data_IF_838500671816
#
_entry.id   IF_838500671816
#
_cell.length_a   1.000
_cell.length_b   1.000
_cell.length_c   1.000
_cell.angle_alpha   90.00
_cell.angle_beta   90.00
_cell.angle_gamma   90.00
#
_symmetry.space_group_name_H-M   'P 1'
#
loop_
_entity.id
_entity.type
_entity.pdbx_description
1 polymer ?
#
# COMPACT_ATOMS: atom_id res chain seq x y z
N UNK A 1 32.11 -123.38 -1.76
CA UNK A 1 33.34 -122.26 -1.44
C UNK A 1 32.97 -120.96 -0.73
N UNK A 2 33.12 -121.26 0.40
CA UNK A 2 33.36 -119.96 1.11
C UNK A 2 34.54 -119.36 1.28
N UNK A 3 34.37 -117.74 0.31
CA UNK A 3 34.94 -116.80 0.67
C UNK A 3 34.98 -115.47 1.52
N UNK A 4 35.66 -116.25 2.72
CA UNK A 4 36.04 -115.42 3.85
C UNK A 4 36.85 -113.95 3.35
N UNK A 5 35.70 -112.95 3.61
CA UNK A 5 36.36 -112.11 3.69
C UNK A 5 37.35 -111.33 4.98
N UNK A 6 38.62 -111.46 4.99
CA UNK A 6 39.29 -111.27 5.77
C UNK A 6 38.83 -109.29 6.44
N UNK A 7 38.46 -109.40 7.49
CA UNK A 7 38.16 -108.50 8.41
C UNK A 7 39.10 -107.14 8.49
N UNK A 8 40.22 -107.43 8.13
CA UNK A 8 41.66 -106.31 8.36
C UNK A 8 41.49 -105.40 6.73
N UNK A 9 41.09 -106.23 5.61
CA UNK A 9 40.88 -105.77 4.29
C UNK A 9 39.81 -104.52 4.57
N UNK A 10 38.43 -104.81 5.61
CA UNK A 10 37.38 -104.21 4.99
C UNK A 10 37.57 -102.79 6.42
N UNK A 11 38.14 -103.27 7.36
CA UNK A 11 38.99 -102.11 8.38
C UNK A 11 39.48 -100.81 7.68
N UNK A 12 40.48 -101.48 6.38
CA UNK A 12 41.65 -100.46 5.79
C UNK A 12 40.58 -99.69 4.66
N UNK A 13 39.59 -100.48 4.09
CA UNK A 13 38.68 -99.43 2.98
C UNK A 13 37.84 -98.35 3.69
N UNK A 14 37.27 -99.01 4.86
CA UNK A 14 36.59 -98.09 5.76
C UNK A 14 37.02 -96.63 6.16
N UNK A 15 38.95 -96.99 6.36
CA UNK A 15 39.40 -95.95 7.45
C UNK A 15 39.84 -95.20 6.20
N UNK A 16 40.19 -95.73 4.54
CA UNK A 16 40.49 -94.67 3.53
C UNK A 16 39.27 -94.37 2.94
N UNK A 17 38.38 -94.16 2.99
CA UNK A 17 36.66 -94.14 2.75
C UNK A 17 36.33 -92.49 3.58
N UNK A 18 36.97 -92.81 5.27
CA UNK A 18 36.55 -92.22 6.22
C UNK A 18 37.55 -90.68 5.97
N UNK A 19 38.82 -91.30 5.27
CA UNK A 19 39.84 -90.09 5.00
C UNK A 19 40.05 -89.46 3.88
N UNK A 20 39.06 -89.92 2.68
CA UNK A 20 38.79 -89.00 1.79
C UNK A 20 37.84 -88.60 1.91
N UNK A 21 36.17 -88.67 2.99
CA UNK A 21 35.48 -87.62 3.31
C UNK A 21 35.71 -86.75 4.34
N UNK A 22 36.67 -86.86 5.31
CA UNK A 22 37.32 -86.14 5.58
C UNK A 22 38.40 -84.49 4.96
N UNK A 23 38.89 -84.71 3.70
CA UNK A 23 39.68 -84.18 3.04
C UNK A 23 38.88 -83.19 2.08
N UNK A 24 37.64 -84.13 1.40
CA UNK A 24 37.29 -83.68 0.90
C UNK A 24 36.35 -82.26 1.51
N UNK A 25 35.40 -82.98 2.81
CA UNK A 25 35.03 -81.81 4.02
C UNK A 25 35.81 -80.92 3.90
N UNK A 26 36.78 -81.15 4.35
CA UNK A 26 38.43 -80.62 4.60
C UNK A 26 38.54 -79.11 4.12
N UNK A 27 38.24 -79.89 2.51
CA UNK A 27 38.67 -78.84 1.30
C UNK A 27 37.41 -77.69 1.23
N UNK A 28 36.06 -78.30 1.50
CA UNK A 28 35.31 -77.75 1.25
C UNK A 28 34.48 -76.62 2.55
N UNK A 29 35.45 -76.68 3.43
CA UNK A 29 35.38 -75.91 4.79
C UNK A 29 36.45 -74.74 4.27
N UNK A 30 37.81 -75.76 3.45
CA UNK A 30 38.43 -74.18 2.93
C UNK A 30 38.04 -73.54 2.08
N UNK A 31 37.98 -73.87 1.29
CA UNK A 31 36.83 -73.11 0.09
C UNK A 31 36.10 -72.14 0.60
N UNK A 32 34.84 -72.49 1.50
CA UNK A 32 34.08 -72.09 2.11
C UNK A 32 34.07 -70.80 2.98
N UNK A 33 35.24 -71.08 3.86
CA UNK A 33 35.78 -69.67 4.51
C UNK A 33 36.66 -68.70 3.67
N UNK A 34 37.50 -69.40 2.37
CA UNK A 34 38.17 -68.24 1.36
C UNK A 34 37.26 -67.61 1.04
N UNK A 35 35.86 -68.07 0.57
CA UNK A 35 35.00 -67.31 0.17
C UNK A 35 34.37 -66.37 0.78
N UNK A 36 34.06 -66.78 1.89
CA UNK A 36 33.57 -65.92 2.94
C UNK A 36 34.61 -64.90 3.08
N UNK A 37 35.95 -65.25 3.66
CA UNK A 37 36.92 -63.74 3.39
C UNK A 37 36.68 -62.72 2.59
N UNK A 38 36.85 -63.12 1.42
CA UNK A 38 36.49 -62.53 0.20
C UNK A 38 34.88 -61.55 0.24
N UNK A 39 34.18 -61.96 0.58
CA UNK A 39 32.60 -60.97 0.70
C UNK A 39 32.84 -60.69 1.82
N UNK A 40 33.48 -60.89 3.20
CA UNK A 40 33.77 -59.64 4.05
C UNK A 40 34.78 -58.37 3.52
N UNK A 41 35.86 -58.89 2.90
CA UNK A 41 36.49 -58.13 2.54
C UNK A 41 35.63 -57.01 1.19
N UNK A 42 34.98 -57.34 0.54
CA UNK A 42 33.88 -56.89 -0.80
C UNK A 42 33.08 -55.63 0.68
N UNK A 43 32.62 -56.38 1.35
CA UNK A 43 31.30 -55.53 2.06
C UNK A 43 32.25 -54.24 2.90
N UNK A 44 33.30 -54.65 3.52
CA UNK A 44 34.15 -53.47 4.24
C UNK A 44 34.32 -52.50 2.93
N UNK A 45 35.00 -53.07 1.99
CA UNK A 45 35.00 -51.68 0.90
C UNK A 45 33.56 -51.22 0.34
N UNK A 46 33.05 -51.40 0.15
CA UNK A 46 31.53 -50.84 -0.13
C UNK A 46 31.08 -50.19 0.97
N UNK A 47 31.00 -51.04 2.10
CA UNK A 47 31.02 -49.93 3.40
C UNK A 47 31.89 -48.41 3.35
N UNK A 48 33.02 -48.42 3.47
CA UNK A 48 34.00 -47.44 3.56
C UNK A 48 33.41 -46.50 1.85
N UNK A 49 33.18 -47.24 0.98
CA UNK A 49 33.10 -46.04 0.07
C UNK A 49 31.82 -45.13 0.10
N UNK A 50 30.42 -46.47 0.50
CA UNK A 50 29.88 -45.83 1.35
C UNK A 50 29.35 -44.75 2.50
N UNK A 51 30.39 -44.81 3.39
CA UNK A 51 30.49 -43.72 3.93
C UNK A 51 31.14 -42.63 3.45
N UNK A 52 32.26 -42.78 2.91
CA UNK A 52 32.88 -41.90 1.94
C UNK A 52 31.94 -40.59 1.57
N UNK A 53 30.77 -41.47 0.69
CA UNK A 53 30.30 -40.61 -0.05
C UNK A 53 29.02 -39.69 0.68
N UNK A 54 28.29 -40.67 1.81
CA UNK A 54 27.68 -39.60 2.74
C UNK A 54 28.30 -38.54 3.27
N UNK A 55 29.78 -38.82 3.99
CA UNK A 55 30.13 -37.76 4.43
C UNK A 55 30.36 -36.60 3.47
N UNK A 56 30.67 -36.56 2.22
CA UNK A 56 30.58 -35.90 1.44
C UNK A 56 29.40 -34.66 0.89
N UNK A 57 28.51 -35.72 0.69
CA UNK A 57 27.08 -35.57 0.56
C UNK A 57 27.03 -34.10 1.98
N UNK A 58 27.38 -34.49 3.18
CA UNK A 58 26.94 -34.37 4.48
C UNK A 58 27.86 -33.31 4.07
N UNK A 59 28.59 -32.35 3.97
CA UNK A 59 30.02 -31.66 3.65
C UNK A 59 29.24 -30.22 2.93
N UNK A 60 28.97 -31.10 1.74
CA UNK A 60 27.76 -30.33 0.76
C UNK A 60 26.94 -29.67 1.39
N UNK A 61 25.95 -30.20 1.86
CA UNK A 61 25.23 -29.72 2.68
C UNK A 61 24.54 -28.61 3.57
N UNK A 62 26.52 -29.11 4.56
CA UNK A 62 26.57 -27.83 5.43
C UNK A 62 27.28 -26.76 5.10
N UNK A 63 27.72 -26.87 3.81
CA UNK A 63 29.02 -25.35 2.93
C UNK A 63 27.45 -24.85 2.57
N UNK A 64 26.33 -24.83 2.04
CA UNK A 64 25.42 -24.80 1.19
C UNK A 64 24.46 -23.66 2.18
N UNK A 65 24.15 -24.53 3.63
CA UNK A 65 23.54 -24.37 4.86
C UNK A 65 23.76 -22.49 5.25
N UNK A 66 25.49 -23.33 5.12
CA UNK A 66 25.97 -21.83 5.32
C UNK A 66 26.32 -20.87 4.89
N UNK A 67 26.03 -21.32 3.42
CA UNK A 67 25.88 -20.17 2.12
C UNK A 67 24.71 -19.26 2.38
N UNK A 68 23.85 -20.26 2.51
CA UNK A 68 22.55 -19.54 2.77
C UNK A 68 22.58 -18.57 3.67
N UNK A 69 23.25 -18.95 4.73
CA UNK A 69 22.85 -18.19 6.02
C UNK A 69 23.75 -16.99 6.21
N UNK A 70 24.63 -16.94 5.39
CA UNK A 70 25.47 -15.89 5.06
C UNK A 70 24.67 -14.57 4.12
N UNK A 71 23.76 -15.39 3.18
CA UNK A 71 23.69 -14.26 2.04
C UNK A 71 22.03 -13.90 2.97
N UNK A 72 21.16 -14.31 3.72
CA UNK A 72 20.31 -13.92 4.36
C UNK A 72 20.74 -12.63 5.44
N UNK A 73 22.13 -13.24 6.23
CA UNK A 73 22.63 -12.06 6.71
C UNK A 73 22.83 -11.04 6.49
N UNK A 74 23.57 -11.17 4.94
CA UNK A 74 23.44 -9.96 4.29
C UNK A 74 22.59 -9.56 3.64
N UNK A 75 21.60 -9.88 3.70
CA UNK A 75 20.52 -8.78 3.31
C UNK A 75 19.95 -7.28 3.86
N UNK A 76 19.75 -6.39 3.99
CA UNK A 76 18.87 -5.43 4.33
C UNK A 76 18.08 -5.30 4.44
N UNK A 77 17.03 -6.11 4.88
CA UNK A 77 15.86 -6.89 5.16
C UNK A 77 15.45 -7.91 5.88
N UNK A 78 14.16 -7.39 6.59
CA UNK A 78 14.32 -8.62 7.89
C UNK A 78 13.40 -9.39 7.18
N UNK A 79 13.88 -10.96 6.76
CA UNK A 79 13.24 -11.85 6.15
C UNK A 79 12.66 -13.05 7.95
N UNK A 80 11.27 -13.50 7.63
CA UNK A 80 10.27 -14.34 8.14
C UNK A 80 9.49 -15.59 7.87
N UNK A 81 10.17 -16.30 8.21
CA UNK A 81 9.70 -17.09 8.14
C UNK A 81 8.22 -17.85 8.75
N UNK A 82 7.04 -18.07 8.22
CA UNK A 82 5.42 -18.77 8.95
C UNK A 82 5.20 -20.12 8.74
N UNK A 83 4.54 -20.49 9.11
CA UNK A 83 3.95 -21.53 9.00
C UNK A 83 2.73 -21.85 8.83
N UNK A 84 1.69 -22.67 8.58
CA UNK A 84 0.27 -22.45 8.08
C UNK A 84 -0.42 -21.94 9.22
N UNK A 85 -0.41 -21.79 10.57
CA UNK A 85 -0.64 -20.74 11.49
C UNK A 85 -0.28 -19.86 12.12
N UNK A 86 0.31 -19.40 10.83
CA UNK A 86 1.07 -18.04 10.97
C UNK A 86 1.72 -17.90 11.77
N UNK A 87 2.77 -18.90 12.69
CA UNK A 87 3.53 -18.20 13.58
C UNK A 87 5.11 -18.29 13.01
N UNK A 88 5.49 -17.47 13.83
CA UNK A 88 6.96 -17.21 12.98
C UNK A 88 7.74 -18.30 13.69
N UNK A 89 8.52 -19.06 12.40
CA UNK A 89 9.14 -20.21 12.60
C UNK A 89 10.67 -20.49 12.34
N UNK A 90 11.01 -18.94 11.59
CA UNK A 90 12.21 -18.43 11.16
C UNK A 90 12.29 -17.19 11.44
N UNK A 91 13.63 -16.45 11.56
CA UNK A 91 13.60 -14.85 11.44
C UNK A 91 15.08 -14.62 11.53
N UNK A 92 15.82 -13.68 10.18
CA UNK A 92 17.22 -13.39 10.37
C UNK A 92 17.33 -11.89 11.51
N UNK A 93 18.70 -12.07 11.88
CA UNK A 93 19.01 -10.52 13.11
C UNK A 93 18.87 -9.50 12.83
N UNK A 94 18.14 -9.05 11.00
CA UNK A 94 18.16 -7.87 10.13
C UNK A 94 16.21 -7.72 10.87
N UNK A 95 15.28 -8.82 10.69
CA UNK A 95 13.80 -8.74 11.42
C UNK A 95 13.98 -8.43 12.98
N UNK A 96 14.75 -9.06 13.71
CA UNK A 96 14.54 -9.28 15.23
C UNK A 96 15.35 -7.75 15.59
N UNK A 97 16.20 -6.74 14.90
CA UNK A 97 16.83 -6.01 15.21
C UNK A 97 15.09 -4.97 14.64
N UNK A 98 14.36 -5.11 13.47
CA UNK A 98 12.92 -4.03 13.64
C UNK A 98 11.78 -4.36 14.32
N UNK A 99 11.73 -5.69 14.83
CA UNK A 99 10.34 -6.50 15.74
C UNK A 99 10.44 -6.68 16.88
N UNK A 100 12.09 -6.43 17.63
CA UNK A 100 11.97 -6.76 18.46
C UNK A 100 12.11 -8.31 19.12
N UNK A 101 12.94 -8.79 20.26
CA UNK A 101 11.85 -10.34 21.24
C UNK A 101 11.16 -10.17 21.56
N UNK A 102 10.23 -11.39 21.32
CA UNK A 102 10.30 -12.17 21.24
C UNK A 102 9.99 -12.85 19.97
N UNK A 103 10.13 -13.37 19.04
CA UNK A 103 9.58 -13.71 17.40
C UNK A 103 9.27 -15.30 17.33
N UNK A 104 10.51 -15.82 17.90
CA UNK A 104 10.14 -16.89 17.24
C UNK A 104 8.61 -17.73 18.25
N UNK A 105 8.07 -18.71 17.00
CA UNK A 105 6.36 -19.74 17.91
C UNK A 105 5.42 -18.09 18.47
N UNK A 106 5.98 -16.90 18.08
CA UNK A 106 4.74 -15.55 17.95
C UNK A 106 3.74 -16.21 16.91
N UNK A 107 2.62 -15.58 17.17
CA UNK A 107 1.54 -15.40 16.49
C UNK A 107 2.36 -13.80 15.67
N UNK A 108 2.09 -13.74 14.16
CA UNK A 108 2.82 -12.43 13.51
C UNK A 108 1.47 -11.49 13.91
N UNK A 109 0.20 -11.94 13.79
CA UNK A 109 -0.70 -10.73 14.27
C UNK A 109 -0.41 -10.06 15.11
N UNK A 110 -0.14 -10.92 16.20
CA UNK A 110 0.42 -10.35 17.52
C UNK A 110 1.67 -9.38 17.11
N UNK A 111 2.67 -9.94 16.63
CA UNK A 111 4.00 -9.54 16.21
C UNK A 111 3.76 -7.92 15.71
N UNK A 112 2.69 -7.92 14.83
CA UNK A 112 2.30 -6.74 13.95
C UNK A 112 1.55 -5.76 14.59
N UNK A 113 0.63 -5.96 15.19
CA UNK A 113 0.28 -5.14 16.38
C UNK A 113 0.94 -4.52 17.49
N UNK A 114 2.17 -5.15 17.93
CA UNK A 114 3.53 -4.73 18.69
C UNK A 114 4.44 -3.85 18.33
N UNK A 115 4.63 -3.99 17.17
CA UNK A 115 5.60 -3.39 16.56
C UNK A 115 5.62 -2.40 15.39
N UNK A 116 4.29 -2.94 14.68
CA UNK A 116 4.52 -1.72 13.61
C UNK A 116 2.79 -1.31 13.68
N UNK A 117 2.93 0.20 13.17
CA UNK A 117 2.21 1.27 13.21
C UNK A 117 2.03 1.55 12.00
N UNK A 118 -0.16 1.32 11.52
CA UNK A 118 -0.40 2.30 10.09
C UNK A 118 0.18 3.10 9.68
N UNK A 119 0.67 2.89 8.48
CA UNK A 119 0.69 4.19 8.04
C UNK A 119 -0.85 4.49 6.94
N UNK A 120 -1.42 5.46 6.97
CA UNK A 120 -2.12 5.84 6.29
C UNK A 120 -1.94 6.20 4.38
N UNK A 121 -0.83 6.92 4.06
CA UNK A 121 -0.59 7.02 2.69
C UNK A 121 -0.33 5.38 1.54
N UNK A 122 0.16 4.40 2.62
CA UNK A 122 0.08 3.44 1.88
C UNK A 122 0.10 2.05 2.36
N UNK A 123 -1.10 0.80 2.13
CA UNK A 123 -1.68 -0.23 2.52
C UNK A 123 -0.25 -1.33 2.92
N UNK A 124 0.30 -0.87 2.06
CA UNK A 124 1.61 -2.30 2.30
C UNK A 124 3.10 -1.64 3.22
N UNK A 125 3.02 -0.18 3.30
CA UNK A 125 3.87 0.26 4.33
C UNK A 125 3.47 0.57 5.77
N UNK A 126 4.40 -0.03 7.09
CA UNK A 126 3.77 0.51 8.42
C UNK A 126 5.41 1.11 8.72
N UNK A 127 4.80 1.79 10.10
CA UNK A 127 6.02 2.64 10.70
C UNK A 127 6.63 1.55 11.75
N UNK A 128 7.47 1.70 11.78
CA UNK A 128 8.46 0.91 13.46
C UNK A 128 8.33 1.90 14.54
N UNK A 129 8.39 1.58 16.05
CA UNK A 129 8.17 2.22 17.07
C UNK A 129 9.31 3.32 17.19
N UNK A 130 10.35 3.39 16.11
CA UNK A 130 11.28 4.26 16.05
C UNK A 130 11.28 5.14 15.34
N UNK A 131 10.56 5.30 14.60
CA UNK A 131 9.68 5.99 13.28
C UNK A 131 10.54 5.52 11.90
N UNK A 132 11.25 4.51 11.90
CA UNK A 132 11.64 4.31 10.48
C UNK A 132 10.43 3.19 9.75
N UNK A 133 10.09 4.06 8.21
CA UNK A 133 9.14 3.73 7.71
C UNK A 133 9.34 2.26 7.15
N UNK A 134 8.94 1.18 7.06
CA UNK A 134 8.96 -0.15 6.45
C UNK A 134 7.94 -0.56 5.07
N UNK A 135 8.58 -1.42 4.15
CA UNK A 135 7.54 -2.08 3.37
C UNK A 135 7.49 -3.58 3.62
N UNK A 136 5.95 -3.82 3.92
CA UNK A 136 6.14 -5.45 3.86
C UNK A 136 5.62 -6.10 3.11
N UNK A 137 6.22 -6.93 2.26
CA UNK A 137 5.55 -8.11 1.40
C UNK A 137 5.82 -9.21 1.78
N UNK A 138 4.61 -10.13 0.88
CA UNK A 138 4.37 -11.77 1.39
C UNK A 138 4.40 -12.24 0.41
N UNK A 139 5.10 -13.55 0.20
CA UNK A 139 5.56 -14.58 -0.68
C UNK A 139 5.22 -15.49 -0.14
N UNK A 140 4.47 -16.80 -0.79
CA UNK A 140 4.47 -18.26 -0.61
C UNK A 140 5.28 -18.90 -1.20
N UNK A 141 5.71 -20.14 -0.14
CA UNK A 141 6.69 -21.36 -0.71
C UNK A 141 6.09 -22.07 -1.75
N UNK A 142 6.90 -22.12 -2.81
CA UNK A 142 6.32 -23.11 -3.66
C UNK A 142 6.40 -24.58 -3.73
N UNK A 143 6.61 -24.77 -2.31
CA UNK A 143 6.91 -26.54 -1.90
C UNK A 143 6.68 -26.62 -0.79
N UNK A 144 6.31 -25.90 0.27
CA UNK A 144 6.35 -26.00 1.54
C UNK A 144 4.80 -25.39 1.83
N UNK A 145 4.40 -25.55 2.94
CA UNK A 145 3.22 -25.08 3.53
C UNK A 145 3.56 -23.82 4.26
N UNK A 146 3.96 -22.81 3.81
CA UNK A 146 3.97 -21.63 4.55
C UNK A 146 4.31 -20.44 3.86
N UNK A 147 4.84 -19.50 4.56
CA UNK A 147 4.72 -17.88 3.54
C UNK A 147 5.78 -17.21 4.60
N UNK A 148 6.58 -16.36 3.32
CA UNK A 148 7.67 -15.51 3.96
C UNK A 148 7.29 -14.14 3.39
N UNK A 149 7.62 -13.32 4.73
CA UNK A 149 7.82 -12.34 4.71
C UNK A 149 8.52 -11.55 4.64
N UNK A 150 8.51 -10.44 3.89
CA UNK A 150 10.09 -9.20 3.82
C UNK A 150 9.64 -7.83 4.36
N UNK A 151 10.54 -7.66 5.36
CA UNK A 151 10.08 -6.04 5.46
C UNK A 151 12.11 -5.49 5.51
N UNK A 152 11.34 -4.66 4.32
CA UNK A 152 12.69 -3.68 3.78
C UNK A 152 12.62 -1.85 4.53
N UNK A 153 13.50 -1.32 4.50
CA UNK A 153 13.62 0.12 4.92
C UNK A 153 13.37 0.81 3.52
N UNK A 154 12.28 1.84 3.95
CA UNK A 154 12.00 2.32 2.96
C UNK A 154 11.83 3.91 2.63
N UNK A 155 12.59 4.44 3.88
CA UNK A 155 12.79 5.64 4.63
C UNK A 155 13.57 6.73 3.66
N UNK A 156 14.67 6.25 3.25
CA UNK A 156 15.45 6.86 2.40
C UNK A 156 14.69 7.27 1.16
N UNK A 157 14.13 6.03 0.29
CA UNK A 157 13.40 5.94 -1.09
C UNK A 157 12.50 7.25 -0.78
N UNK A 158 12.04 6.95 0.30
CA UNK A 158 10.60 7.86 0.49
C UNK A 158 10.94 9.44 0.40
N UNK A 159 12.24 9.85 1.55
CA UNK A 159 12.67 11.33 1.64
C UNK A 159 13.30 11.70 0.35
N UNK A 160 13.62 11.10 -0.91
CA UNK A 160 13.78 11.53 -1.83
C UNK A 160 12.70 11.40 -2.72
N UNK A 161 11.90 10.52 -2.82
CA UNK A 161 10.61 11.34 -3.24
C UNK A 161 10.10 12.18 -2.76
N UNK A 162 9.22 12.44 -1.71
CA UNK A 162 9.52 13.52 -0.67
C UNK A 162 10.13 14.98 -1.23
N UNK A 163 11.62 15.06 -1.56
CA UNK A 163 12.37 15.81 -1.98
C UNK A 163 12.33 16.29 -3.19
N UNK A 164 11.69 15.13 -4.14
CA UNK A 164 11.74 15.61 -5.89
C UNK A 164 10.12 16.41 -5.65
N UNK A 165 9.04 15.53 -5.30
CA UNK A 165 8.32 16.49 -5.23
C UNK A 165 7.89 17.55 -4.75
N UNK A 166 8.68 18.01 -3.75
CA UNK A 166 8.91 19.66 -3.00
C UNK A 166 9.92 20.46 -4.48
N UNK A 167 10.86 19.68 -5.10
CA UNK A 167 11.76 20.71 -5.59
C UNK A 167 10.73 20.80 -6.97
N UNK A 168 9.65 19.80 -7.69
CA UNK A 168 9.23 19.67 -8.52
C UNK A 168 7.69 20.76 -8.30
N UNK A 169 6.86 20.71 -7.28
CA UNK A 169 6.54 21.73 -6.39
C UNK A 169 6.69 23.55 -6.22
N UNK A 170 8.09 23.50 -5.86
CA UNK A 170 8.74 24.79 -5.59
C UNK A 170 9.24 25.59 -7.09
N UNK A 171 9.73 24.72 -8.09
CA UNK A 171 9.97 24.89 -9.70
C UNK A 171 8.08 25.35 -10.57
N UNK A 172 7.07 24.79 -10.47
CA UNK A 172 6.04 24.84 -10.59
C UNK A 172 5.84 26.46 -10.00
N UNK A 173 6.02 26.43 -8.55
CA UNK A 173 5.83 27.98 -8.31
C UNK A 173 6.85 28.71 -8.36
N UNK A 174 7.84 28.82 -8.97
CA UNK A 174 8.92 30.10 -9.55
C UNK A 174 8.26 30.45 -11.36
N UNK A 175 7.73 29.29 -11.88
CA UNK A 175 7.11 29.97 -12.91
C UNK A 175 5.18 30.79 -13.26
N UNK A 176 4.89 30.46 -11.51
CA UNK A 176 3.56 31.07 -10.86
C UNK A 176 3.96 32.20 -10.62
N UNK A 177 4.98 33.11 -10.05
CA UNK A 177 5.09 34.12 -9.21
C UNK A 177 4.80 35.18 -10.22
N UNK A 178 4.95 35.11 -11.62
CA UNK A 178 4.85 36.21 -12.69
C UNK A 178 2.64 36.36 -12.89
N UNK A 179 2.55 35.33 -13.30
CA UNK A 179 1.00 34.77 -12.74
C UNK A 179 0.31 35.40 -11.36
N UNK A 180 0.45 34.99 -10.07
CA UNK A 180 0.16 35.18 -9.16
C UNK A 180 0.45 36.97 -9.10
N UNK A 181 1.47 37.57 -9.24
CA UNK A 181 1.62 38.90 -9.09
C UNK A 181 0.45 39.71 -9.98
N UNK A 182 0.38 39.12 -11.24
CA UNK A 182 -0.78 39.75 -12.26
C UNK A 182 -2.17 39.43 -11.71
N UNK A 183 -2.68 38.24 -11.16
CA UNK A 183 -3.69 37.84 -10.90
C UNK A 183 -4.31 38.70 -9.73
N UNK A 184 -3.24 38.83 -8.68
CA UNK A 184 -3.36 39.58 -7.54
C UNK A 184 -3.86 41.66 -7.97
N UNK A 185 -3.01 41.66 -8.99
CA UNK A 185 -2.62 43.17 -9.35
C UNK A 185 -4.10 43.44 -9.71
N UNK A 186 -4.75 43.27 -11.05
CA UNK A 186 -6.42 43.19 -10.95
C UNK A 186 -7.32 43.37 -9.97
N UNK A 187 -7.64 42.27 -9.14
CA UNK A 187 -8.44 42.86 -8.36
C UNK A 187 -8.59 44.15 -7.30
N UNK A 188 -7.14 44.43 -6.78
CA UNK A 188 -6.70 45.08 -6.13
C UNK A 188 -6.67 46.47 -6.71
N UNK A 189 -6.43 46.72 -8.56
CA UNK A 189 -6.16 47.86 -8.64
C UNK A 189 -7.74 47.88 -9.29
N UNK A 190 -9.04 46.86 -8.94
CA UNK A 190 -10.18 47.38 -9.27
C UNK A 190 -10.92 47.85 -8.16
N UNK A 191 -10.63 47.36 -6.91
CA UNK A 191 -10.62 47.61 -5.77
C UNK A 191 -10.43 49.22 -5.11
N UNK A 192 -9.09 49.45 -5.90
CA UNK A 192 -8.40 50.95 -5.33
C UNK A 192 -9.56 51.90 -6.39
N UNK A 193 -9.97 51.70 -7.53
CA UNK A 193 -10.40 52.10 -8.29
C UNK A 193 -12.16 52.23 -7.48
N UNK A 194 -12.93 51.78 -7.51
CA UNK A 194 -14.18 51.77 -6.63
C UNK A 194 -13.86 52.62 -5.61
N UNK A 195 -12.70 52.71 -4.30
CA UNK A 195 -12.46 53.29 -3.33
C UNK A 195 -12.48 54.72 -4.23
N UNK A 196 -11.89 54.93 -5.08
CA UNK A 196 -11.03 56.27 -5.96
C UNK A 196 -12.33 56.71 -6.41
N UNK A 197 -13.18 56.18 -6.81
CA UNK A 197 -15.10 56.42 -7.11
C UNK A 197 -15.61 56.86 -5.65
N UNK A 198 -15.65 56.72 -4.99
CA UNK A 198 -16.48 56.59 -3.48
C UNK A 198 -15.71 58.45 -2.97
N UNK A 199 -14.70 58.20 -2.95
CA UNK A 199 -13.59 59.30 -2.23
C UNK A 199 -14.36 60.81 -3.22
N UNK A 200 -15.31 60.59 -4.53
CA UNK A 200 -15.72 61.98 -5.03
C UNK A 200 -16.55 62.59 -4.23
N UNK A 201 -16.67 64.05 -4.42
CA UNK A 201 -17.71 65.13 -3.58
C UNK A 201 -18.91 64.86 -4.10
N UNK A 202 -19.46 64.25 -5.29
CA UNK A 202 -21.01 64.30 -5.54
C UNK A 202 -21.15 62.51 -5.66
N UNK A 203 -20.81 61.91 -5.18
CA UNK A 203 -21.04 60.33 -5.32
C UNK A 203 -22.64 60.35 -4.52
N UNK A 204 -23.75 59.85 -5.14
CA UNK A 204 -25.04 59.57 -4.06
C UNK A 204 -25.14 58.47 -3.25
N UNK A 205 -25.69 58.54 -2.26
CA UNK A 205 -25.75 57.38 -1.30
C UNK A 205 -25.94 55.62 -1.90
N UNK A 206 -26.76 55.88 -3.13
CA UNK A 206 -26.42 54.14 -3.72
C UNK A 206 -25.54 53.98 -4.72
N UNK A 207 -24.22 54.84 -5.02
CA UNK A 207 -23.51 54.66 -5.61
C UNK A 207 -22.24 54.31 -4.73
N UNK A 208 -22.58 54.97 -3.30
CA UNK A 208 -21.56 54.84 -2.24
C UNK A 208 -21.63 53.31 -1.70
N UNK A 209 -22.75 52.87 -1.20
CA UNK A 209 -23.08 51.34 -1.00
C UNK A 209 -23.28 50.23 -2.16
N UNK A 210 -23.26 50.37 -3.33
CA UNK A 210 -22.76 49.88 -4.38
C UNK A 210 -21.11 49.88 -4.22
N UNK A 211 -20.43 50.81 -4.55
CA UNK A 211 -18.66 50.97 -4.60
C UNK A 211 -18.63 49.97 -3.67
N UNK A 212 -19.03 50.06 -2.60
CA UNK A 212 -18.10 49.82 -1.05
C UNK A 212 -18.26 48.13 -1.26
N UNK A 213 -19.82 47.30 -1.67
CA UNK A 213 -20.30 46.18 -1.90
C UNK A 213 -19.25 45.43 -2.93
N UNK A 214 -18.73 46.51 -4.06
CA UNK A 214 -18.22 46.19 -5.16
C UNK A 214 -16.26 45.86 -4.24
N UNK A 215 -16.09 46.49 -3.63
CA UNK A 215 -14.67 46.85 -3.06
C UNK A 215 -14.61 45.37 -2.13
N UNK A 216 -15.75 45.26 -1.10
CA UNK A 216 -15.40 44.09 -0.08
C UNK A 216 -16.14 42.29 -1.20
N UNK A 217 -16.39 42.64 -2.15
CA UNK A 217 -16.35 41.88 -3.16
C UNK A 217 -14.89 41.40 -3.83
N UNK A 218 -14.24 42.34 -4.27
CA UNK A 218 -12.86 42.25 -4.49
C UNK A 218 -11.99 41.57 -3.08
N UNK A 219 -11.69 41.90 -2.24
CA UNK A 219 -10.89 41.55 -1.36
C UNK A 219 -11.36 40.51 -0.55
N UNK A 220 -12.69 39.94 -0.52
CA UNK A 220 -13.00 38.81 -0.08
C UNK A 220 -12.45 37.85 -1.82
N UNK A 221 -12.52 37.97 -2.65
CA UNK A 221 -12.03 37.50 -3.56
C UNK A 221 -10.33 37.10 -3.77
N UNK A 222 -9.38 37.90 -3.38
CA UNK A 222 -8.29 38.34 -3.02
C UNK A 222 -8.07 37.76 -1.65
N UNK A 223 -8.41 37.64 -0.36
CA UNK A 223 -8.16 36.59 0.69
C UNK A 223 -8.26 35.26 -0.02
N UNK A 224 -9.54 34.68 -0.56
CA UNK A 224 -9.75 33.55 -1.06
C UNK A 224 -8.37 32.88 -1.83
N UNK A 225 -8.39 33.87 -3.05
CA UNK A 225 -6.39 33.52 -3.49
C UNK A 225 -5.25 33.18 -2.41
N UNK A 226 -5.25 34.05 -1.89
CA UNK A 226 -4.16 33.99 -1.22
C UNK A 226 -4.26 32.53 -0.31
N UNK A 227 -5.60 32.51 0.27
CA UNK A 227 -5.52 30.89 1.25
C UNK A 227 -5.33 29.86 0.48
N UNK A 228 -5.75 30.33 -0.61
CA UNK A 228 -5.63 29.05 -2.39
C UNK A 228 -4.14 28.85 -2.45
N UNK A 229 -3.43 30.18 -2.67
CA UNK A 229 -1.97 30.04 -2.51
C UNK A 229 -1.21 29.13 -1.54
N UNK A 230 -1.54 29.98 -0.51
CA UNK A 230 -0.74 29.33 1.21
C UNK A 230 -0.82 27.67 1.46
N UNK A 231 -2.58 27.77 0.71
CA UNK A 231 -2.69 25.81 1.18
C UNK A 231 -1.73 25.07 -0.07
N UNK A 232 -1.86 25.42 -1.07
CA UNK A 232 -1.21 24.81 -2.43
C UNK A 232 0.65 25.21 -1.69
N UNK A 233 0.99 25.86 -1.40
CA UNK A 233 2.59 26.29 -1.03
C UNK A 233 2.45 25.60 0.38
N UNK A 234 2.04 24.85 1.22
CA UNK A 234 2.35 24.03 2.78
C UNK A 234 1.32 22.92 2.10
N UNK A 235 1.50 22.20 0.91
CA UNK A 235 1.41 20.95 0.89
C UNK A 235 2.62 19.59 1.34
N UNK A 236 1.48 18.68 2.14
CA UNK A 236 2.36 17.93 2.74
C UNK A 236 2.65 18.55 4.25
N UNK A 237 2.54 19.54 4.81
CA UNK A 237 2.56 19.75 6.20
C UNK A 237 1.72 20.02 6.95
N UNK A 238 -0.16 19.44 6.65
CA UNK A 238 -1.43 19.87 7.40
C UNK A 238 -1.07 19.19 8.79
N UNK A 239 -1.57 19.89 9.83
CA UNK A 239 -1.84 19.24 10.77
C UNK A 239 -3.09 18.39 10.89
N UNK A 240 -2.66 17.20 11.43
CA UNK A 240 -3.39 16.11 11.39
C UNK A 240 -4.02 16.10 12.26
N UNK A 241 -5.56 16.29 12.82
CA UNK A 241 -6.12 16.15 13.93
C UNK A 241 -7.63 15.28 14.01
N UNK A 242 -8.03 14.41 14.97
CA UNK A 242 -9.17 14.06 15.51
C UNK A 242 -10.54 15.44 15.07
N UNK A 243 -11.02 14.80 14.17
CA UNK A 243 -12.29 15.77 14.03
C UNK A 243 -13.88 14.82 13.49
N UNK A 244 -14.75 15.54 13.82
CA UNK A 244 -16.45 14.93 13.67
C UNK A 244 -16.62 15.19 11.95
N UNK A 245 -16.70 14.32 11.13
CA UNK A 245 -17.15 14.15 9.69
C UNK A 245 -18.87 15.12 9.86
N UNK A 246 -19.68 14.86 10.80
CA UNK A 246 -20.89 16.13 11.02
C UNK A 246 -20.01 17.28 10.88
N UNK A 247 -19.16 17.58 11.92
CA UNK A 247 -19.23 18.66 11.79
C UNK A 247 -18.70 19.71 10.47
N UNK A 248 -18.01 18.84 9.97
CA UNK A 248 -17.32 19.17 8.61
C UNK A 248 -18.71 19.37 7.83
N UNK A 249 -19.40 18.23 7.75
CA UNK A 249 -20.93 18.57 7.08
C UNK A 249 -21.79 19.75 6.95
N UNK A 250 -22.08 20.05 8.47
CA UNK A 250 -22.78 20.61 8.73
C UNK A 250 -22.34 22.13 8.50
N UNK A 251 -20.54 22.52 8.85
CA UNK A 251 -20.35 23.78 7.81
C UNK A 251 -20.17 24.08 6.95
N UNK A 252 -20.00 23.03 6.31
CA UNK A 252 -20.14 22.62 4.48
C UNK A 252 -22.08 23.35 3.96
N UNK A 253 -22.62 22.94 4.76
CA UNK A 253 -24.45 23.23 4.58
C UNK A 253 -24.70 24.36 5.05
N UNK A 254 -24.13 24.90 5.80
CA UNK A 254 -23.76 26.35 6.27
C UNK A 254 -23.16 27.53 5.47
N UNK A 255 -22.30 27.31 4.42
CA UNK A 255 -21.79 27.70 3.64
C UNK A 255 -22.35 27.71 2.40
N UNK A 256 -23.34 26.82 1.81
CA UNK A 256 -24.07 26.61 1.01
C UNK A 256 -24.97 27.42 1.12
N UNK A 257 -25.63 27.58 2.08
CA UNK A 257 -27.32 28.36 2.15
C UNK A 257 -27.40 29.97 1.75
N UNK A 258 -26.20 30.63 1.22
CA UNK A 258 -26.06 31.65 1.56
C UNK A 258 -26.01 31.80 -0.67
N UNK A 259 -25.50 30.90 -0.96
CA UNK A 259 -25.24 30.52 -2.54
C UNK A 259 -26.71 29.83 -3.14
N UNK A 260 -27.55 28.92 -2.55
CA UNK A 260 -28.60 28.44 -2.78
C UNK A 260 -29.78 29.70 -2.96
N UNK A 261 -29.76 30.31 -1.74
CA UNK A 261 -30.97 31.51 -1.38
C UNK A 261 -30.37 32.35 -3.00
N UNK A 262 -29.52 32.47 -3.32
CA UNK A 262 -29.49 33.96 -4.12
C UNK A 262 -29.08 33.12 -6.34
N UNK A 263 -28.70 31.65 -6.36
CA UNK A 263 -28.88 31.53 -7.10
C UNK A 263 -30.52 29.90 -8.05
N UNK A 264 -31.28 30.60 -6.92
CA UNK A 264 -32.34 29.16 -6.87
C UNK A 264 -31.81 28.00 -7.94
N UNK A 265 -30.89 27.65 -6.74
CA UNK A 265 -30.28 26.04 -7.10
C UNK A 265 -30.74 25.09 -6.04
N UNK A 266 -31.32 23.77 -5.95
CA UNK A 266 -31.53 22.89 -5.11
C UNK A 266 -30.13 22.13 -4.99
N UNK A 267 -29.68 22.23 -3.60
CA UNK A 267 -28.65 21.49 -2.93
C UNK A 267 -29.19 20.58 -2.22
N UNK A 268 -28.68 18.99 -2.04
CA UNK A 268 -29.11 18.07 -1.37
C UNK A 268 -28.04 17.49 -1.00
N UNK A 269 -27.77 17.81 0.57
CA UNK A 269 -26.68 16.53 1.17
C UNK A 269 -27.76 15.41 1.87
N UNK A 270 -26.93 14.29 1.54
CA UNK A 270 -26.80 12.75 2.60
C UNK A 270 -25.81 12.65 2.99
N UNK A 271 -26.06 11.62 4.33
CA UNK A 271 -24.85 11.53 4.73
C UNK A 271 -25.85 10.04 5.34
N UNK A 272 -24.85 9.32 4.36
CA UNK A 272 -25.08 7.43 4.64
C UNK A 272 -24.24 6.52 5.74
N UNK A 273 -23.02 7.79 6.20
CA UNK A 273 -21.88 6.55 7.46
C UNK A 273 -22.36 7.03 8.65
N UNK A 274 -22.01 5.96 9.49
CA UNK A 274 -22.46 5.89 10.88
C UNK A 274 -20.90 6.34 11.88
N UNK A 275 -20.10 6.33 10.89
CA UNK A 275 -18.65 6.89 11.33
C UNK A 275 -18.42 8.58 11.12
N UNK A 276 -18.20 9.01 12.58
CA UNK A 276 -18.01 10.57 12.96
C UNK A 276 -16.42 10.64 13.35
N UNK A 277 -15.78 9.96 13.68
CA UNK A 277 -14.56 9.98 13.46
C UNK A 277 -13.71 10.07 12.19
N UNK A 278 -12.95 10.92 11.73
CA UNK A 278 -11.83 11.39 11.13
C UNK A 278 -10.74 11.90 11.31
N UNK A 279 -9.05 11.21 11.05
CA UNK A 279 -8.40 11.68 10.93
C UNK A 279 -7.70 12.72 9.87
N UNK A 280 -7.38 14.29 10.00
CA UNK A 280 -6.94 15.55 9.10
C UNK A 280 -7.22 16.52 9.26
N UNK A 281 -7.21 17.58 8.54
CA UNK A 281 -7.06 19.05 8.40
C UNK A 281 -8.29 19.36 7.93
N UNK A 282 -9.38 19.71 9.53
CA UNK A 282 -10.96 19.70 9.25
C UNK A 282 -10.83 21.27 7.91
N UNK A 283 -10.27 22.36 8.11
CA UNK A 283 -10.53 23.34 7.28
C UNK A 283 -9.60 23.12 5.95
N UNK A 284 -8.68 22.80 5.38
CA UNK A 284 -8.68 21.80 4.88
C UNK A 284 -9.42 21.57 3.15
N UNK A 285 -9.92 20.27 4.34
CA UNK A 285 -10.94 19.64 3.69
C UNK A 285 -12.37 20.49 3.72
N UNK A 286 -12.87 21.50 4.14
CA UNK A 286 -13.78 22.38 4.17
C UNK A 286 -13.45 23.03 2.79
N UNK A 287 -12.11 23.56 2.45
CA UNK A 287 -12.26 24.48 1.87
C UNK A 287 -12.08 23.49 0.66
N UNK A 288 -11.42 22.29 0.36
CA UNK A 288 -11.48 21.63 -0.61
C UNK A 288 -12.85 20.66 -1.06
N UNK A 289 -14.01 20.87 -0.73
CA UNK A 289 -15.31 20.59 -0.24
C UNK A 289 -15.85 21.60 -1.33
N UNK A 290 -15.82 23.08 -0.42
CA UNK A 290 -16.52 24.11 -0.93
C UNK A 290 -15.97 24.37 -2.41
N UNK A 291 -14.83 24.28 -2.57
CA UNK A 291 -14.00 24.81 -4.15
C UNK A 291 -14.98 24.03 -5.23
N UNK A 292 -15.06 22.50 -4.73
CA UNK A 292 -15.50 21.42 -5.76
C UNK A 292 -17.53 22.13 -5.69
N UNK A 293 -18.24 22.44 -4.64
CA UNK A 293 -18.66 22.66 -4.55
C UNK A 293 -19.71 24.35 -5.52
N UNK A 294 -18.64 25.75 -5.26
CA UNK A 294 -18.28 26.39 -6.06
C UNK A 294 -18.31 26.05 -7.29
N UNK A 295 -17.28 25.42 -8.10
CA UNK A 295 -17.52 24.65 -9.44
C UNK A 295 -19.01 24.16 -10.01
N UNK A 296 -19.34 23.39 -8.99
CA UNK A 296 -20.63 23.00 -9.33
C UNK A 296 -22.05 24.15 -9.86
N UNK A 297 -21.70 25.23 -8.47
CA UNK A 297 -22.79 26.63 -8.66
C UNK A 297 -22.64 27.41 -9.99
N UNK A 298 -21.12 26.81 -10.30
CA UNK A 298 -20.65 28.09 -11.57
C UNK A 298 -21.16 26.90 -12.98
N UNK A 299 -21.10 25.89 -13.03
CA UNK A 299 -21.60 24.91 -14.27
C UNK A 299 -23.08 24.70 -14.35
N UNK A 300 -24.06 24.79 -13.14
CA UNK A 300 -25.23 24.67 -13.52
C UNK A 300 -26.41 26.10 -13.93
N UNK A 301 -27.09 25.72 -14.38
CA UNK A 301 -27.67 26.82 -14.67
C UNK A 301 -28.66 27.11 -13.98
N UNK A 302 -29.87 28.22 -14.08
CA UNK A 302 -31.05 28.83 -13.15
C UNK A 302 -31.78 26.91 -13.22
N UNK A 303 -32.04 26.98 -12.14
CA UNK A 303 -32.79 25.54 -11.38
C UNK A 303 -31.71 24.66 -11.81
N UNK A 304 -30.73 24.57 -11.35
CA UNK A 304 -29.42 23.40 -11.28
C UNK A 304 -29.89 22.62 -9.67
N UNK A 305 -29.26 21.39 -9.84
CA UNK A 305 -29.13 20.50 -9.17
C UNK A 305 -27.68 20.02 -8.47
N UNK A 306 -27.16 20.14 -7.29
CA UNK A 306 -25.96 19.62 -6.88
C UNK A 306 -26.43 18.45 -5.47
N UNK A 307 -26.36 17.73 -5.61
CA UNK A 307 -26.16 16.81 -4.76
C UNK A 307 -24.85 16.51 -4.19
N UNK A 308 -24.61 16.55 -2.64
CA UNK A 308 -23.46 15.91 -1.95
C UNK A 308 -23.67 14.83 -0.84
N UNK A 309 -22.99 14.02 -1.44
CA UNK A 309 -23.22 12.43 -0.54
C UNK A 309 -22.21 12.22 -0.06
N UNK A 310 -21.94 11.37 1.25
CA UNK A 310 -21.26 10.55 1.72
C UNK A 310 -21.65 9.48 1.81
N UNK A 311 -20.78 8.19 1.41
CA UNK A 311 -21.46 6.69 1.76
C UNK A 311 -19.92 6.18 1.96
N UNK A 312 -20.03 5.20 3.01
CA UNK A 312 -19.25 4.20 3.10
C UNK A 312 -19.62 2.77 2.76
N UNK A 313 -17.98 2.28 1.44
CA UNK A 313 -18.05 1.21 0.48
C UNK A 313 -17.28 0.33 1.33
N UNK A 314 -16.52 1.02 1.93
CA UNK A 314 -15.20 -0.22 2.78
C UNK A 314 -14.82 0.06 3.98
N UNK A 315 -14.91 -0.65 5.22
CA UNK A 315 -14.91 -0.31 6.85
C UNK A 315 -13.40 1.03 6.93
N UNK A 316 -12.61 1.00 6.21
CA UNK A 316 -11.27 1.44 6.02
C UNK A 316 -11.63 3.11 5.54
N UNK A 317 -12.49 3.31 4.53
CA UNK A 317 -12.55 4.60 3.92
C UNK A 317 -13.98 5.06 3.75
N UNK A 318 -14.40 6.40 3.66
CA UNK A 318 -15.52 7.04 2.97
C UNK A 318 -15.19 7.71 1.56
N UNK A 319 -16.14 7.63 0.99
CA UNK A 319 -16.56 8.08 -0.12
C UNK A 319 -17.33 9.35 -0.14
N UNK A 320 -16.72 9.98 -0.72
CA UNK A 320 -17.49 11.89 -0.45
C UNK A 320 -17.90 11.97 -2.06
N UNK A 321 -19.28 12.07 -2.47
CA UNK A 321 -19.64 12.49 -4.02
C UNK A 321 -19.80 13.74 -4.37
N UNK A 322 -19.45 14.84 -4.82
CA UNK A 322 -20.44 15.70 -5.36
C UNK A 322 -20.76 15.98 -6.87
N UNK A 323 -22.04 15.73 -7.43
CA UNK A 323 -23.07 15.57 -8.30
C UNK A 323 -23.46 16.80 -8.75
N UNK A 324 -23.07 17.07 -9.96
CA UNK A 324 -24.02 18.45 -10.71
C UNK A 324 -24.62 18.12 -12.02
N UNK A 325 -25.54 19.04 -12.67
CA UNK A 325 -26.27 18.87 -13.54
C UNK A 325 -26.21 20.14 -14.57
N UNK A 326 -24.68 20.36 -14.09
CA UNK A 326 -24.14 21.70 -15.06
C UNK A 326 -24.27 20.74 -16.65
N UNK A 327 -23.14 21.70 -17.30
CA UNK A 327 -22.79 22.00 -18.52
C UNK A 327 -21.74 20.98 -19.16
N UNK A 328 -21.39 19.95 -17.77
CA UNK A 328 -20.03 19.37 -17.85
C UNK A 328 -19.05 19.34 -18.35
N UNK A 329 -17.86 19.09 -18.37
CA UNK A 329 -16.44 18.83 -18.94
C UNK A 329 -15.89 17.68 -20.22
N UNK A 330 -15.38 19.22 -21.29
CA UNK A 330 -15.10 17.91 -22.07
C UNK A 330 -13.69 17.26 -21.89
N UNK A 331 -13.74 15.85 -22.72
CA UNK A 331 -12.72 15.09 -22.63
C UNK A 331 -11.37 15.36 -22.51
N UNK A 332 -10.61 16.65 -23.42
CA UNK A 332 -9.59 16.69 -23.46
C UNK A 332 -9.20 17.76 -22.22
N UNK A 333 -10.55 18.77 -21.97
CA UNK A 333 -10.12 19.13 -20.21
C UNK A 333 -9.76 18.19 -19.36
N UNK A 334 -10.62 16.81 -19.32
CA UNK A 334 -10.32 16.47 -18.16
C UNK A 334 -8.89 16.08 -17.55
N UNK A 335 -8.12 15.56 -18.65
CA UNK A 335 -6.74 15.11 -18.83
C UNK A 335 -6.15 16.11 -17.81
N UNK A 336 -6.28 17.69 -17.97
CA UNK A 336 -5.62 18.51 -17.30
C UNK A 336 -6.17 19.50 -16.70
N UNK A 337 -7.40 19.07 -15.88
CA UNK A 337 -8.62 19.69 -14.80
C UNK A 337 -7.49 19.46 -13.33
N UNK A 338 -6.79 18.92 -13.26
CA UNK A 338 -6.20 19.20 -11.71
C UNK A 338 -4.49 19.56 -11.89
N UNK A 339 -4.27 20.27 -13.19
CA UNK A 339 -3.30 21.16 -13.52
C UNK A 339 -2.93 22.29 -12.79
N UNK A 340 -1.96 22.95 -12.11
CA UNK A 340 -2.48 24.24 -11.47
C UNK A 340 -2.45 25.66 -12.35
N UNK A 341 -3.28 25.97 -12.45
CA UNK A 341 -3.39 27.29 -13.55
C UNK A 341 -3.87 27.12 -14.26
N UNK A 342 -4.39 25.80 -14.58
CA UNK A 342 -5.71 25.13 -16.26
C UNK A 342 -6.93 25.62 -15.86
N UNK A 343 -7.64 26.99 -16.49
CA UNK A 343 -8.57 27.49 -16.30
C UNK A 343 -9.38 27.75 -17.71
N UNK A 344 -10.33 27.19 -18.18
CA UNK A 344 -11.27 27.94 -19.05
C UNK A 344 -11.85 29.01 -18.68
N UNK A 345 -12.09 29.54 -17.59
CA UNK A 345 -12.95 30.72 -17.32
C UNK A 345 -12.28 31.55 -17.23
N UNK A 346 -12.63 32.92 -17.55
CA UNK A 346 -11.69 34.22 -17.81
C UNK A 346 -11.43 34.77 -16.62
N UNK A 347 -12.05 34.55 -15.53
CA UNK A 347 -11.49 35.37 -14.04
C UNK A 347 -11.24 33.53 -12.91
N UNK A 348 -11.19 32.45 -13.61
CA UNK A 348 -10.40 32.05 -13.26
C UNK A 348 -9.09 31.67 -12.41
N UNK A 349 -9.14 31.15 -11.47
CA UNK A 349 -7.60 31.02 -10.92
C UNK A 349 -6.88 29.80 -11.81
N UNK A 350 -7.40 28.46 -11.72
CA UNK A 350 -6.76 27.55 -12.31
C UNK A 350 -6.34 26.63 -10.87
N UNK A 351 -6.54 27.75 -9.78
CA UNK A 351 -5.77 26.45 -8.28
C UNK A 351 -6.64 25.88 -7.81
N UNK A 352 -8.35 26.23 -7.89
CA UNK A 352 -8.85 25.99 -7.04
C UNK A 352 -8.96 23.98 -6.68
N UNK A 353 -8.90 23.60 -8.21
CA UNK A 353 -8.95 21.66 -8.50
C UNK A 353 -7.80 21.21 -7.75
N UNK A 354 -6.52 21.96 -8.50
CA UNK A 354 -5.00 21.88 -7.86
C UNK A 354 -4.95 21.46 -6.40
N UNK A 355 -5.66 22.87 -5.89
CA UNK A 355 -5.74 22.74 -4.51
C UNK A 355 -6.66 21.52 -3.44
N UNK A 356 -7.47 21.06 -4.19
CA UNK A 356 -8.63 19.99 -3.95
C UNK A 356 -7.55 18.76 -3.88
N UNK A 357 -7.00 18.62 -5.37
CA UNK A 357 -6.14 17.25 -5.32
C UNK A 357 -4.90 17.09 -4.48
N UNK A 358 -4.10 18.69 -4.07
CA UNK A 358 -3.18 17.86 -2.85
C UNK A 358 -3.73 17.99 -1.59
N UNK A 359 -4.74 18.88 -1.00
CA UNK A 359 -5.60 18.15 0.06
C UNK A 359 -6.00 17.20 -0.17
N UNK A 360 -6.93 16.31 -0.64
CA UNK A 360 -7.32 15.41 -1.09
C UNK A 360 -5.82 13.83 -0.98
N UNK A 361 -4.85 14.54 -1.47
CA UNK A 361 -4.12 13.36 -1.30
C UNK A 361 -2.77 13.71 0.37
N UNK A 362 -3.21 14.83 0.79
CA UNK A 362 -2.43 14.82 2.09
C UNK A 362 -2.76 14.39 3.33
N UNK A 363 -4.36 13.88 2.98
CA UNK A 363 -5.46 13.42 3.76
C UNK A 363 -5.05 11.44 3.25
N UNK A 364 -4.37 10.99 2.48
CA UNK A 364 -4.11 10.31 1.73
C UNK A 364 -5.22 9.74 0.83
N UNK A 365 -5.75 10.25 0.41
CA UNK A 365 -7.29 9.66 0.03
C UNK A 365 -6.68 10.01 -1.89
N UNK A 366 -7.87 10.13 -2.57
CA UNK A 366 -7.89 10.22 -3.86
C UNK A 366 -8.91 10.77 -4.40
N UNK A 367 -9.07 11.74 -5.67
CA UNK A 367 -10.27 12.45 -6.00
C UNK A 367 -10.20 11.47 -8.00
N UNK A 368 -11.42 11.67 -8.08
CA UNK A 368 -11.85 11.08 -9.07
C UNK A 368 -12.71 12.11 -10.23
N UNK A 369 -12.88 12.13 -11.54
CA UNK A 369 -13.94 13.38 -11.99
C UNK A 369 -14.64 12.58 -13.37
N UNK A 370 -15.87 12.32 -13.34
CA UNK A 370 -16.25 11.80 -14.40
C UNK A 370 -17.24 12.91 -14.78
N UNK A 371 -17.88 13.36 -16.44
CA UNK A 371 -18.40 14.10 -16.67
C UNK A 371 -18.59 13.53 -17.96
N UNK A 372 -19.71 14.09 -18.64
CA UNK A 372 -19.74 14.22 -19.40
C UNK A 372 -20.45 16.00 -20.66
N UNK A 373 -20.15 16.20 -21.67
CA UNK A 373 -20.72 17.47 -21.99
C UNK A 373 -22.17 17.48 -22.16
N UNK A 374 -22.92 18.46 -21.21
CA UNK A 374 -24.34 18.22 -21.58
C UNK A 374 -25.16 17.13 -20.33
N UNK A 375 -24.27 16.90 -19.56
CA UNK A 375 -24.25 15.60 -18.64
C UNK A 375 -24.27 15.90 -17.08
N UNK A 376 -23.74 16.77 -16.83
CA UNK A 376 -23.21 17.46 -15.41
C UNK A 376 -21.71 16.86 -15.10
N UNK A 377 -21.22 16.77 -13.99
CA UNK A 377 -20.22 16.10 -13.32
C UNK A 377 -20.33 15.95 -12.05
N UNK A 378 -19.55 14.31 -11.84
CA UNK A 378 -19.56 13.75 -10.85
C UNK A 378 -17.40 14.12 -10.27
N UNK A 379 -17.41 14.53 -8.94
CA UNK A 379 -16.71 13.70 -8.21
C UNK A 379 -16.60 13.12 -7.22
N UNK A 380 -15.77 12.43 -7.27
CA UNK A 380 -15.64 11.30 -6.44
C UNK A 380 -14.24 11.64 -5.23
N UNK A 381 -14.59 12.05 -4.55
CA UNK A 381 -12.76 11.90 -3.42
C UNK A 381 -13.06 10.57 -2.21
N UNK A 382 -12.34 9.96 -2.41
CA UNK A 382 -11.82 8.82 -1.43
C UNK A 382 -11.10 8.78 -0.24
N UNK A 383 -11.25 9.04 0.85
CA UNK A 383 -10.79 9.72 2.27
C UNK A 383 -10.72 8.19 3.22
N UNK A 384 -9.07 8.06 3.84
CA UNK A 384 -9.46 7.01 5.09
C UNK A 384 -10.46 7.55 6.07
N UNK A 385 -10.83 6.36 6.65
CA UNK A 385 -11.40 7.02 7.98
C UNK A 385 -10.84 5.86 9.21
N UNK A 386 -10.79 6.68 10.89
CA UNK A 386 -10.16 5.86 11.75
C UNK A 386 -11.64 5.15 11.75
N UNK A 387 -11.41 3.65 11.95
CA UNK A 387 -12.00 2.95 12.66
C UNK A 387 -11.60 2.75 13.71
N UNK A 388 -11.74 2.38 15.07
CA UNK A 388 -11.44 2.07 16.10
C UNK A 388 -11.76 0.93 16.01
N UNK A 389 -11.71 -0.27 15.27
CA UNK A 389 -11.77 -1.80 14.82
C UNK A 389 -10.78 -2.14 13.42
N UNK A 390 -9.79 -1.89 13.93
CA UNK A 390 -8.83 -3.06 12.91
C UNK A 390 -7.88 -3.96 13.56
N UNK A 391 -9.19 -5.36 12.90
CA UNK A 391 -8.44 -6.49 13.19
C UNK A 391 -8.04 -6.87 12.06
N UNK A 392 -8.64 -6.51 10.82
CA UNK A 392 -9.39 -7.17 9.58
C UNK A 392 -7.99 -6.67 8.24
N UNK A 393 -7.93 -5.80 8.11
CA UNK A 393 -6.32 -5.09 7.29
C UNK A 393 -5.59 -6.35 6.62
N UNK A 394 -4.86 -7.25 7.29
CA UNK A 394 -4.62 -8.42 7.12
C UNK A 394 -5.23 -9.22 6.27
N UNK A 395 -6.70 -9.43 6.79
CA UNK A 395 -7.54 -10.52 5.33
C UNK A 395 -7.60 -9.86 4.12
N UNK A 396 -7.34 -8.48 3.99
CA UNK A 396 -8.49 -8.24 2.48
C UNK A 396 -6.79 -7.98 1.45
N UNK A 397 -5.69 -8.07 1.89
CA UNK A 397 -4.57 -8.37 1.64
C UNK A 397 -4.56 -9.85 0.76
N UNK A 398 -5.13 -11.15 1.92
CA UNK A 398 -5.14 -12.28 1.34
C UNK A 398 -6.61 -12.59 0.41
N UNK A 399 -7.55 -12.15 -0.05
CA UNK A 399 -8.79 -12.12 -1.03
C UNK A 399 -8.10 -11.76 -2.64
N UNK A 400 -7.69 -10.93 -2.91
CA UNK A 400 -7.24 -10.03 -3.84
C UNK A 400 -6.55 -11.49 -4.86
N UNK A 401 -5.74 -12.60 -4.50
CA UNK A 401 -4.89 -12.84 -5.70
C UNK A 401 -6.12 -14.63 -5.81
N UNK A 402 -6.93 -15.16 -5.16
CA UNK A 402 -7.77 -15.94 -5.53
C UNK A 402 -8.96 -15.29 -6.38
N UNK A 403 -9.17 -14.34 -6.62
CA UNK A 403 -9.96 -13.75 -8.15
C UNK A 403 -9.47 -13.71 -9.26
N UNK A 404 -8.48 -13.23 -9.33
CA UNK A 404 -7.45 -13.34 -10.59
C UNK A 404 -6.83 -14.79 -11.23
N UNK A 405 -7.30 -15.68 -10.13
CA UNK A 405 -6.71 -17.24 -10.46
C UNK A 405 -8.16 -17.85 -11.19
N UNK A 406 -9.13 -17.36 -10.81
CA UNK A 406 -10.82 -18.21 -11.18
C UNK A 406 -10.94 -17.80 -12.87
N UNK A 407 -10.58 -16.29 -13.11
CA UNK A 407 -10.58 -15.49 -14.49
C UNK A 407 -10.01 -16.28 -15.64
N UNK A 408 -8.82 -16.75 -15.39
CA UNK A 408 -7.98 -17.18 -16.17
C UNK A 408 -8.31 -18.55 -16.56
N UNK A 409 -9.11 -19.27 -16.03
CA UNK A 409 -9.78 -20.64 -16.32
C UNK A 409 -10.80 -20.47 -16.94
N UNK A 410 -11.28 -19.55 -17.86
CA UNK A 410 -12.99 -19.51 -18.59
C UNK A 410 -12.31 -18.93 -20.09
N UNK A 411 -11.07 -18.62 -19.94
CA UNK A 411 -11.44 -18.34 -21.54
C UNK A 411 -10.41 -19.07 -22.40
N UNK A 412 -9.99 -20.58 -21.63
CA UNK A 412 -9.03 -21.88 -22.50
C UNK A 412 -10.67 -22.91 -22.39
N UNK A 413 -11.45 -23.07 -22.92
CA UNK A 413 -12.47 -23.85 -23.66
C UNK A 413 -13.21 -23.73 -24.68
#
# INVERSE_FOLDING_TARGET
MNTSVNPQTLKTEKLTDAFQLFNELSKDLSDSYQQLQKQVANLNKELALARSERLNTLIEKEKIASRLQQILAALPAGVIVLDEESRVVDCNAVAVHYLGEPLIGQNWLDVVHRSLIPVFDNPHERQLNNGTRVSISTNELNNETGRIILISDVSEIRSLQDRLNQQKHLSAMGEMVASMAHQVRTPLSTAILYASQMNKAKVSDPSRIKFSSKILERLQYLERQVNDMLIFAKEGHLAMEAFSLQSLLDKVNDNMLDCISKNNITFTLRNDVQIDRMLGNEDALLGAIINLLNNAVEAVEEKGKIILSVQQNDPASIQLKIKDNGQGIDENMKQRLFEPFYSTKVNGTGLGLAVVDSVVRAHSGSIQCESETGCGTLFTLNLPCVNQYIPDLFEMGFQSTEHNAMEKHYEAV
#
